data_IF_094085841123
#
_entry.id   IF_094085841123
#
_cell.length_a   1.000
_cell.length_b   1.000
_cell.length_c   1.000
_cell.angle_alpha   90.00
_cell.angle_beta   90.00
_cell.angle_gamma   90.00
#
_symmetry.space_group_name_H-M   'P 1'
#
loop_
_entity.id
_entity.type
_entity.pdbx_description
1 polymer ?
#
# COMPACT_ATOMS: atom_id res chain seq x y z
N UNK A 1 22.15 4.15 -3.61
CA UNK A 1 21.16 3.20 -2.28
C UNK A 1 19.96 4.10 -2.47
N UNK A 2 19.50 5.53 -1.39
CA UNK A 2 18.76 6.22 -1.33
C UNK A 2 17.67 6.27 -2.80
N UNK A 3 18.26 6.78 -3.68
CA UNK A 3 17.55 6.69 -4.54
C UNK A 3 16.51 5.72 -5.31
N UNK A 4 17.53 4.34 -5.45
CA UNK A 4 17.25 3.01 -5.32
C UNK A 4 16.35 2.86 -4.50
N UNK A 5 16.05 2.50 -3.51
CA UNK A 5 15.10 2.23 -2.38
C UNK A 5 13.80 3.88 -2.30
N UNK A 6 13.96 4.81 -2.53
CA UNK A 6 12.88 5.62 -2.99
C UNK A 6 12.10 5.44 -3.68
N UNK A 7 12.43 5.02 -4.88
CA UNK A 7 12.03 4.71 -6.00
C UNK A 7 10.95 3.30 -5.87
N UNK A 8 11.75 2.59 -4.96
CA UNK A 8 10.65 1.47 -4.72
C UNK A 8 9.72 1.83 -3.65
N UNK A 9 10.10 2.17 -2.76
CA UNK A 9 8.68 2.79 -1.90
C UNK A 9 7.98 3.23 -2.47
N UNK A 10 8.14 4.63 -3.37
CA UNK A 10 7.55 5.05 -4.24
C UNK A 10 6.47 4.43 -4.96
N UNK A 11 7.16 3.51 -5.19
CA UNK A 11 6.28 2.41 -6.68
C UNK A 11 5.17 1.29 -5.82
N UNK A 12 5.40 0.78 -4.35
CA UNK A 12 5.01 0.18 -3.30
C UNK A 12 3.85 0.92 -2.90
N UNK A 13 3.87 2.32 -1.96
CA UNK A 13 3.45 3.24 -1.84
C UNK A 13 1.73 3.75 -3.15
N UNK A 14 2.12 3.80 -3.96
CA UNK A 14 1.78 4.48 -5.31
C UNK A 14 0.62 3.18 -5.59
N UNK A 15 1.06 1.88 -5.40
CA UNK A 15 0.79 0.51 -5.51
C UNK A 15 -0.76 0.25 -4.70
N UNK A 16 -0.23 0.71 -3.45
CA UNK A 16 -1.39 0.45 -2.06
C UNK A 16 -2.68 1.63 -2.49
N UNK A 17 -1.76 2.57 -2.57
CA UNK A 17 -3.09 3.63 -2.57
C UNK A 17 -4.40 3.49 -4.12
N UNK A 18 -3.21 2.60 -5.55
CA UNK A 18 -4.14 2.81 -6.53
C UNK A 18 -5.13 1.31 -6.27
N UNK A 19 -4.48 0.70 -5.47
CA UNK A 19 -5.14 -1.07 -5.26
C UNK A 19 -6.47 -0.39 -4.00
N UNK A 20 -6.49 0.71 -2.90
CA UNK A 20 -7.64 1.02 -2.76
C UNK A 20 -8.32 1.98 -3.66
N UNK A 21 -8.18 2.50 -4.12
CA UNK A 21 -8.91 3.14 -5.45
C UNK A 21 -10.07 2.12 -5.67
N UNK A 22 -9.13 1.68 -6.45
CA UNK A 22 -9.86 -0.07 -7.31
C UNK A 22 -10.58 -0.20 -6.50
N UNK A 23 -10.38 -0.40 -4.79
CA UNK A 23 -11.36 -1.62 -4.08
C UNK A 23 -12.44 -0.58 -3.91
N UNK A 24 -13.12 0.73 -4.07
CA UNK A 24 -13.57 1.42 -3.86
C UNK A 24 -14.55 0.91 -5.28
N UNK A 25 -14.17 0.92 -6.15
CA UNK A 25 -15.39 0.49 -7.20
C UNK A 25 -15.38 -0.69 -7.74
N UNK A 26 -14.50 -1.95 -7.28
CA UNK A 26 -14.55 -3.43 -7.06
C UNK A 26 -15.79 -3.81 -5.70
N UNK A 27 -15.41 -3.39 -4.85
CA UNK A 27 -16.13 -3.67 -3.42
C UNK A 27 -15.17 -4.50 -2.87
N UNK A 28 -13.60 -4.97 -3.16
CA UNK A 28 -12.96 -5.81 -3.15
C UNK A 28 -11.61 -5.58 -3.01
N UNK A 29 -11.16 -6.03 -1.83
CA UNK A 29 -9.63 -5.69 -1.55
C UNK A 29 -8.61 -6.60 -1.19
N UNK A 30 -7.76 -6.80 -2.02
CA UNK A 30 -7.05 -7.97 -1.86
C UNK A 30 -5.78 -8.08 -1.01
N UNK A 31 -5.78 -9.52 -0.10
CA UNK A 31 -4.21 -8.89 0.60
C UNK A 31 -3.79 -10.13 0.88
N UNK A 32 -2.02 -9.53 0.18
CA UNK A 32 -1.53 -10.27 -0.16
C UNK A 32 -1.24 -10.90 -1.20
N UNK A 33 -0.17 -11.60 -1.75
CA UNK A 33 0.19 -12.68 -2.65
C UNK A 33 -1.10 -13.77 -2.65
N UNK A 34 -1.60 -13.76 -1.81
CA UNK A 34 -3.16 -14.87 -1.71
C UNK A 34 -4.34 -14.35 -2.22
N UNK A 35 -4.34 -12.83 -1.58
CA UNK A 35 -5.57 -11.87 -2.32
C UNK A 35 -5.60 -11.85 -3.52
N UNK A 36 -4.30 -11.70 -4.10
CA UNK A 36 -4.39 -11.69 -5.61
C UNK A 36 -4.99 -12.81 -6.43
N UNK A 37 -4.82 -14.20 -5.78
CA UNK A 37 -5.76 -15.41 -6.38
C UNK A 37 -6.95 -15.70 -5.71
N UNK A 38 -7.53 -15.08 -5.17
CA UNK A 38 -8.94 -15.43 -5.10
C UNK A 38 -9.23 -15.94 -3.48
N UNK A 39 -8.23 -15.98 -2.66
CA UNK A 39 -8.01 -16.45 -1.27
C UNK A 39 -8.45 -15.98 0.14
N UNK A 40 -7.63 -14.72 -0.45
CA UNK A 40 -7.20 -13.82 0.72
C UNK A 40 -7.73 -11.92 0.43
N UNK A 41 -9.57 -12.66 0.39
CA UNK A 41 -10.17 -11.46 -0.08
C UNK A 41 -11.37 -10.83 0.88
N UNK A 42 -10.97 -9.51 1.28
CA UNK A 42 -12.14 -8.99 1.93
C UNK A 42 -13.17 -7.76 1.15
N UNK A 43 -14.33 -8.66 1.27
CA UNK A 43 -15.54 -8.00 0.27
C UNK A 43 -16.15 -7.08 1.11
N UNK A 44 -16.84 -5.71 0.80
CA UNK A 44 -17.45 -4.70 1.45
C UNK A 44 -18.69 -5.54 1.69
N UNK A 45 -19.43 -6.57 0.90
CA UNK A 45 -20.80 -6.76 1.18
C UNK A 45 -20.26 -8.43 2.48
N UNK A 46 -19.62 -9.22 2.15
CA UNK A 46 -19.74 -10.49 3.03
C UNK A 46 -18.76 -9.86 4.41
N UNK A 47 -17.98 -9.27 4.30
CA UNK A 47 -17.45 -8.63 5.63
C UNK A 47 -16.81 -7.50 5.63
N UNK A 48 -17.31 -6.52 5.70
CA UNK A 48 -17.72 -4.91 5.91
C UNK A 48 -16.72 -4.48 6.42
N UNK A 49 -16.72 -4.91 8.30
CA UNK A 49 -15.65 -4.39 9.12
C UNK A 49 -14.47 -4.75 8.29
N UNK A 50 -13.84 -6.37 8.18
CA UNK A 50 -12.93 -6.26 7.68
C UNK A 50 -12.49 -5.60 6.33
N UNK A 51 -13.46 -5.45 5.78
CA UNK A 51 -12.59 -4.52 4.26
C UNK A 51 -12.71 -3.36 4.60
N UNK A 52 -13.01 -2.38 5.61
CA UNK A 52 -12.87 -1.10 5.97
C UNK A 52 -11.67 -1.07 6.53
N UNK A 53 -11.13 -1.80 7.59
CA UNK A 53 -10.05 -1.50 8.08
C UNK A 53 -8.85 -2.14 7.57
N UNK A 54 -9.22 -3.19 6.76
CA UNK A 54 -8.30 -3.36 5.75
C UNK A 54 -7.97 -1.72 4.84
N UNK A 55 -8.96 -1.20 4.46
CA UNK A 55 -8.79 -0.26 3.28
C UNK A 55 -8.42 1.04 4.11
N UNK A 56 -8.46 1.25 5.19
CA UNK A 56 -7.40 2.38 5.94
C UNK A 56 -6.05 2.13 6.35
N UNK A 57 -5.97 0.86 6.62
CA UNK A 57 -4.64 0.41 7.19
C UNK A 57 -3.60 0.24 5.82
N UNK A 58 -4.24 -0.03 4.30
CA UNK A 58 -3.57 0.38 3.23
C UNK A 58 -3.54 1.50 2.34
N UNK A 59 -4.69 2.56 2.85
CA UNK A 59 -4.41 3.76 3.04
C UNK A 59 -3.70 4.74 3.57
N UNK A 60 -3.29 4.35 4.95
CA UNK A 60 -2.38 5.09 5.92
C UNK A 60 -1.00 4.60 5.27
N UNK A 61 -1.00 3.31 5.33
CA UNK A 61 0.52 2.75 5.13
C UNK A 61 0.99 3.32 3.50
N UNK A 62 -0.29 3.36 2.55
CA UNK A 62 0.33 4.33 1.24
C UNK A 62 0.64 5.36 1.13
N UNK A 63 0.13 6.31 2.07
CA UNK A 63 0.25 7.48 2.03
C UNK A 63 1.56 7.72 3.00
N UNK A 64 2.06 7.05 3.98
CA UNK A 64 3.29 7.28 5.06
C UNK A 64 4.60 6.74 3.90
N UNK A 65 4.07 5.68 2.95
CA UNK A 65 5.43 5.23 2.44
C UNK A 65 5.61 6.14 1.02
N UNK A 66 4.50 6.85 0.56
CA UNK A 66 4.58 7.73 -0.77
C UNK A 66 5.00 8.84 0.30
N UNK A 67 5.24 9.99 1.49
CA UNK A 67 5.61 10.90 1.59
C UNK A 67 7.18 10.21 2.22
N UNK A 68 7.56 9.37 2.78
CA UNK A 68 8.56 8.65 3.05
C UNK A 68 9.64 8.57 2.02
N UNK A 69 9.43 8.12 0.76
CA UNK A 69 9.89 7.86 0.13
C UNK A 69 10.56 9.37 -1.13
N UNK A 70 9.29 10.21 -1.15
CA UNK A 70 9.69 11.70 -1.32
C UNK A 70 10.70 12.55 -0.45
N UNK A 71 10.32 12.11 1.07
CA UNK A 71 11.32 12.36 1.93
C UNK A 71 13.12 12.31 1.46
N UNK A 72 12.80 10.68 1.91
CA UNK A 72 14.44 10.06 1.33
C UNK A 72 14.96 10.48 -0.37
N UNK A 73 14.11 10.60 -1.58
CA UNK A 73 14.41 11.33 -2.86
C UNK A 73 14.80 12.68 -2.63
N UNK A 74 14.25 13.61 -1.91
CA UNK A 74 14.96 14.63 -1.45
C UNK A 74 15.62 15.17 -0.41
N UNK A 75 16.47 13.89 -0.25
CA UNK A 75 17.76 13.83 0.65
C UNK A 75 17.41 14.52 2.17
N UNK A 76 16.07 13.98 2.57
CA UNK A 76 16.09 15.14 3.57
C UNK A 76 15.88 14.13 4.72
N UNK A 77 16.11 12.80 4.28
CA UNK A 77 15.99 11.55 5.25
C UNK A 77 17.19 10.15 4.89
N UNK A 78 17.39 9.68 5.71
CA UNK A 78 18.63 8.90 5.45
C UNK A 78 18.10 7.81 5.13
N UNK A 79 18.41 6.37 4.20
CA UNK A 79 17.91 5.39 3.49
C UNK A 79 17.94 4.14 4.95
N UNK A 80 17.13 3.58 5.02
CA UNK A 80 17.29 2.35 5.61
C UNK A 80 18.32 1.72 5.46
N UNK A 81 18.54 1.02 6.93
CA UNK A 81 19.67 0.00 6.58
C UNK A 81 19.32 -1.31 5.97
N UNK A 82 19.87 -1.63 4.67
CA UNK A 82 19.44 -2.86 4.34
C UNK A 82 20.83 -4.01 4.70
N UNK A 83 20.57 -4.80 5.64
CA UNK A 83 21.74 -5.40 6.20
C UNK A 83 21.97 -6.67 5.08
#
# INVERSE_FOLDING_TARGET
>A
MAIFQGAIFLFFGLGLLIMDWQSLKSGWLPCGPKGLKGRLEFTRDTEPLGYWLMFVLYGISGVWLVIFSLRLLAGVVEPLPLG
#
